data_IF_967541394075
#
_entry.id   IF_967541394075
#
_cell.length_a   1.000
_cell.length_b   1.000
_cell.length_c   1.000
_cell.angle_alpha   90.00
_cell.angle_beta   90.00
_cell.angle_gamma   90.00
#
_symmetry.space_group_name_H-M   'P 1'
#
loop_
_entity.id
_entity.type
_entity.pdbx_description
1 polymer ?
#
# COMPACT_ATOMS: atom_id res chain seq x y z
N UNK A 1 44.06 -27.67 -39.14
CA UNK A 1 43.98 -25.83 -39.13
C UNK A 1 43.09 -25.53 -37.84
N UNK A 2 43.59 -25.31 -36.68
CA UNK A 2 43.05 -25.16 -35.36
C UNK A 2 41.58 -25.10 -34.65
N UNK A 3 41.34 -25.86 -34.11
CA UNK A 3 40.10 -26.10 -33.07
C UNK A 3 39.86 -24.84 -32.10
N UNK A 4 38.91 -24.50 -31.67
CA UNK A 4 37.57 -23.87 -30.91
C UNK A 4 36.42 -24.54 -30.76
N UNK A 5 37.29 -25.39 -29.07
CA UNK A 5 36.50 -25.68 -28.09
C UNK A 5 36.29 -24.66 -27.46
N UNK A 6 34.73 -24.02 -27.28
CA UNK A 6 34.34 -22.48 -26.58
C UNK A 6 33.53 -23.74 -25.33
N UNK A 7 34.32 -24.06 -23.83
CA UNK A 7 34.70 -24.67 -22.79
C UNK A 7 33.90 -23.14 -21.80
N UNK A 8 32.40 -23.28 -21.72
CA UNK A 8 31.86 -22.02 -21.14
C UNK A 8 32.45 -22.33 -19.45
N UNK A 9 32.65 -21.35 -19.14
CA UNK A 9 33.30 -21.45 -17.33
C UNK A 9 32.44 -20.76 -16.70
N UNK A 10 31.70 -21.37 -16.08
CA UNK A 10 30.45 -20.98 -15.19
C UNK A 10 31.52 -20.71 -14.11
N UNK A 11 31.45 -19.17 -13.91
CA UNK A 11 31.55 -18.54 -12.80
C UNK A 11 30.50 -18.57 -12.50
N UNK A 12 30.66 -18.95 -10.66
CA UNK A 12 30.07 -18.83 -9.36
C UNK A 12 30.77 -17.57 -9.05
N UNK A 13 30.45 -16.52 -9.32
CA UNK A 13 30.43 -15.31 -8.43
C UNK A 13 29.78 -15.49 -7.23
N UNK A 14 30.29 -16.03 -5.69
CA UNK A 14 30.09 -15.44 -4.44
C UNK A 14 29.36 -14.23 -4.46
N UNK A 15 28.22 -14.13 -3.78
CA UNK A 15 27.71 -12.91 -3.24
C UNK A 15 28.68 -12.09 -1.80
N UNK A 16 29.20 -11.41 -1.92
CA UNK A 16 29.98 -11.32 -0.78
C UNK A 16 29.59 -9.99 0.36
N UNK A 17 29.46 -9.74 1.22
CA UNK A 17 28.98 -9.52 2.43
C UNK A 17 29.48 -8.05 2.87
N UNK A 18 29.25 -6.98 1.66
CA UNK A 18 30.10 -5.89 2.07
C UNK A 18 29.33 -4.78 0.88
N UNK A 19 27.86 -5.03 0.44
CA UNK A 19 27.18 -3.91 0.33
C UNK A 19 26.31 -3.65 1.15
N UNK A 20 27.09 -2.81 2.27
CA UNK A 20 25.94 -2.28 3.06
C UNK A 20 25.15 -0.66 2.64
N UNK A 21 24.36 -0.74 1.94
CA UNK A 21 23.61 0.44 0.89
C UNK A 21 24.14 1.58 1.80
N UNK A 22 24.86 2.14 1.33
CA UNK A 22 24.99 3.80 1.42
C UNK A 22 23.77 4.58 0.46
N UNK A 23 22.40 5.16 0.73
CA UNK A 23 21.79 5.53 0.30
C UNK A 23 21.85 6.49 -0.36
N UNK A 24 21.86 6.31 -2.08
CA UNK A 24 22.99 7.90 -2.77
C UNK A 24 22.06 8.38 -2.72
N UNK A 25 22.22 9.77 -2.27
CA UNK A 25 22.01 11.21 -2.09
C UNK A 25 21.27 11.28 -3.49
N UNK A 26 20.68 11.98 -4.16
CA UNK A 26 19.79 12.44 -5.06
C UNK A 26 19.00 11.38 -6.01
N UNK A 27 17.83 11.45 -4.55
CA UNK A 27 16.59 11.29 -5.27
C UNK A 27 15.61 12.16 -5.37
N UNK A 28 15.60 13.32 -6.65
CA UNK A 28 14.49 13.98 -6.95
C UNK A 28 13.47 13.96 -6.90
N UNK A 29 12.44 13.74 -5.94
CA UNK A 29 11.27 13.60 -5.29
C UNK A 29 10.59 15.07 -5.95
N UNK A 30 10.40 14.54 -7.22
CA UNK A 30 8.67 15.55 -7.82
C UNK A 30 7.63 15.42 -7.20
N UNK A 31 7.66 15.90 -5.36
CA UNK A 31 6.52 15.11 -4.81
C UNK A 31 6.00 16.60 -5.02
N UNK A 32 5.18 15.83 -5.93
CA UNK A 32 3.25 16.53 -5.82
C UNK A 32 2.63 16.29 -4.87
N UNK A 33 3.19 16.54 -3.79
CA UNK A 33 2.72 16.17 -2.29
C UNK A 33 1.70 16.16 -2.64
N UNK A 34 -0.14 15.35 -2.64
CA UNK A 34 -1.49 15.13 -2.34
C UNK A 34 -1.96 14.94 -1.44
N UNK A 35 -3.03 15.98 -1.19
CA UNK A 35 -4.26 15.82 0.00
C UNK A 35 -3.20 16.96 1.30
N UNK A 36 -3.67 16.93 2.27
CA UNK A 36 -3.70 17.32 3.83
C UNK A 36 -2.21 17.11 4.12
N UNK A 37 -1.47 18.36 4.08
CA UNK A 37 -0.12 17.39 4.94
C UNK A 37 0.14 18.55 6.25
N UNK A 38 -0.69 18.94 6.87
CA UNK A 38 -0.64 19.08 8.46
C UNK A 38 0.02 18.50 9.44
N UNK A 39 0.26 18.62 10.09
CA UNK A 39 0.96 17.36 10.87
C UNK A 39 0.31 16.68 11.61
N UNK A 40 0.77 15.17 12.21
CA UNK A 40 -0.29 14.48 12.96
C UNK A 40 -0.35 12.92 12.06
N UNK A 41 -0.74 12.32 12.63
CA UNK A 41 -1.10 10.90 12.06
C UNK A 41 -2.53 11.00 11.63
N UNK A 42 -3.44 11.55 12.63
CA UNK A 42 -4.58 11.19 12.17
C UNK A 42 -5.17 12.36 11.34
N UNK A 43 -4.52 13.36 11.12
CA UNK A 43 -5.43 14.81 10.28
C UNK A 43 -6.89 15.09 10.69
N UNK A 44 -7.35 15.66 10.04
CA UNK A 44 -8.85 15.93 10.13
C UNK A 44 -9.72 14.96 9.82
N UNK A 45 -10.68 14.57 10.47
CA UNK A 45 -11.93 13.08 10.72
C UNK A 45 -13.05 14.02 11.13
N UNK A 46 -14.06 15.09 10.28
CA UNK A 46 -14.64 15.85 10.76
C UNK A 46 -15.81 15.13 10.81
N UNK A 47 -16.38 13.91 10.26
CA UNK A 47 -17.38 12.59 10.83
C UNK A 47 -17.11 12.20 11.39
N UNK A 48 -16.22 11.36 11.68
CA UNK A 48 -15.65 10.41 12.64
C UNK A 48 -15.92 8.99 11.50
N UNK A 49 -15.98 9.44 10.75
CA UNK A 49 -16.24 7.88 9.70
C UNK A 49 -14.96 7.27 9.89
N UNK A 50 -14.04 7.27 10.65
CA UNK A 50 -12.44 7.14 10.33
C UNK A 50 -11.51 7.24 9.17
N UNK A 51 -12.05 8.04 8.57
CA UNK A 51 -11.01 8.44 7.02
C UNK A 51 -10.87 9.89 7.33
N UNK A 52 -9.58 10.18 6.73
CA UNK A 52 -9.51 11.53 6.70
C UNK A 52 -10.13 12.07 5.72
N UNK A 53 -10.63 13.81 6.23
CA UNK A 53 -11.50 14.57 5.30
C UNK A 53 -10.64 14.88 3.84
N UNK A 54 -9.62 14.76 3.77
CA UNK A 54 -8.49 15.15 2.37
C UNK A 54 -8.47 13.66 1.50
N UNK A 55 -8.83 12.54 2.46
CA UNK A 55 -9.00 11.05 1.52
C UNK A 55 -10.39 10.90 1.44
N UNK A 56 -11.43 11.54 2.08
CA UNK A 56 -12.74 11.29 1.83
C UNK A 56 -13.25 12.22 0.34
N UNK A 57 -12.49 13.44 0.32
CA UNK A 57 -12.24 14.24 -0.52
C UNK A 57 -11.82 13.43 -1.77
N UNK A 58 -11.17 12.57 -1.91
CA UNK A 58 -10.62 11.90 -3.02
C UNK A 58 -11.40 11.02 -3.24
N UNK A 59 -11.87 10.39 -2.64
CA UNK A 59 -12.91 8.94 -2.73
C UNK A 59 -13.99 10.13 -3.55
N UNK A 60 -14.54 10.61 -3.18
CA UNK A 60 -15.83 11.42 -4.05
C UNK A 60 -15.02 12.18 -5.21
N UNK A 61 -14.25 12.66 -5.43
CA UNK A 61 -13.64 13.09 -6.61
C UNK A 61 -13.75 11.94 -7.80
N UNK A 62 -13.05 10.53 -7.02
CA UNK A 62 -12.48 9.34 -8.36
C UNK A 62 -12.75 8.51 -7.70
N UNK A 63 -13.09 7.82 -7.22
CA UNK A 63 -13.89 6.51 -6.69
C UNK A 63 -15.02 6.44 -6.41
N UNK A 64 -16.38 7.52 -6.64
CA UNK A 64 -17.43 7.38 -6.21
C UNK A 64 -18.82 7.03 -7.31
N UNK A 65 -18.12 6.37 -8.88
CA UNK A 65 -18.57 6.10 -9.74
C UNK A 65 -19.94 5.57 -9.91
N UNK A 66 -19.91 4.48 -8.35
CA UNK A 66 -20.96 3.83 -7.70
C UNK A 66 -20.78 3.61 -6.46
N UNK A 67 -21.93 3.46 -5.91
CA UNK A 67 -22.03 3.33 -4.25
C UNK A 67 -20.91 2.30 -3.47
N UNK A 68 -20.91 1.36 -4.76
CA UNK A 68 -20.35 -0.25 -4.72
C UNK A 68 -18.92 0.24 -4.59
N UNK A 69 -18.69 0.92 -5.38
CA UNK A 69 -16.90 1.35 -5.55
C UNK A 69 -16.59 2.58 -4.23
N UNK A 70 -17.89 3.39 -4.04
CA UNK A 70 -17.27 4.47 -3.05
C UNK A 70 -17.00 3.62 -1.86
N UNK A 71 -17.64 2.48 -1.12
CA UNK A 71 -18.05 1.96 -0.03
C UNK A 71 -16.19 0.95 -0.01
N UNK A 72 -16.00 0.37 -1.19
CA UNK A 72 -14.73 -0.33 -0.97
C UNK A 72 -13.88 0.24 -0.94
N UNK A 73 -13.35 1.60 -1.69
CA UNK A 73 -12.61 2.83 -1.07
C UNK A 73 -12.39 3.35 -0.02
N UNK A 74 -13.83 3.43 0.33
CA UNK A 74 -13.68 4.04 2.05
C UNK A 74 -13.25 2.92 2.69
N UNK A 75 -13.21 1.62 2.79
CA UNK A 75 -12.99 0.21 3.49
C UNK A 75 -11.41 0.48 3.22
N UNK A 76 -10.96 0.40 2.16
CA UNK A 76 -9.71 0.31 2.12
C UNK A 76 -9.09 1.66 2.50
N UNK A 77 -9.74 2.80 2.78
CA UNK A 77 -8.96 3.98 3.58
C UNK A 77 -8.80 3.55 4.90
N UNK A 78 -10.09 3.64 5.36
CA UNK A 78 -10.07 2.87 7.07
C UNK A 78 -8.94 1.58 7.63
N UNK A 79 -8.70 0.93 6.55
CA UNK A 79 -7.58 -0.13 6.84
C UNK A 79 -6.45 -0.04 6.75
N UNK A 80 -5.93 1.09 5.96
CA UNK A 80 -4.82 1.71 5.70
C UNK A 80 -4.13 2.71 6.86
N UNK A 81 -5.34 3.73 7.55
CA UNK A 81 -5.33 4.43 8.37
C UNK A 81 -4.92 3.56 10.05
N UNK A 82 -6.05 2.57 10.12
CA UNK A 82 -5.83 1.60 11.38
C UNK A 82 -4.38 1.36 10.96
N UNK A 83 -3.86 0.27 10.40
CA UNK A 83 -2.64 0.09 10.13
C UNK A 83 -1.77 0.85 10.38
N UNK A 84 -1.44 2.41 10.50
CA UNK A 84 -0.52 3.11 11.01
C UNK A 84 -0.81 3.16 12.66
N UNK A 85 -1.76 2.95 12.83
CA UNK A 85 -2.03 3.16 14.37
C UNK A 85 -1.30 2.13 15.27
N UNK A 86 -1.19 0.70 14.56
CA UNK A 86 -0.66 -0.70 15.52
C UNK A 86 0.86 -0.33 16.02
N UNK A 87 0.92 -0.49 17.26
CA UNK A 87 2.38 -1.06 18.00
C UNK A 87 2.74 -1.99 18.52
N UNK A 88 2.00 -3.11 17.69
CA UNK A 88 2.37 -4.94 18.46
C UNK A 88 2.26 -5.37 17.19
N UNK A 89 2.91 -6.74 17.31
CA UNK A 89 2.29 -7.60 15.83
C UNK A 89 1.16 -8.00 15.82
N UNK A 90 0.59 -8.35 17.13
CA UNK A 90 -0.57 -8.86 16.61
C UNK A 90 -1.79 -7.78 15.99
N UNK A 91 -2.02 -6.52 16.68
CA UNK A 91 -2.66 -5.38 16.30
C UNK A 91 -2.25 -5.12 14.93
N UNK A 92 -1.62 -5.59 14.37
CA UNK A 92 -0.29 -5.36 12.37
C UNK A 92 -0.96 -6.19 11.90
N UNK A 93 -1.33 -7.77 12.34
CA UNK A 93 -1.72 -8.72 11.65
C UNK A 93 -3.26 -8.46 11.28
N UNK A 94 -3.76 -8.54 12.14
CA UNK A 94 -5.05 -8.08 12.66
C UNK A 94 -5.49 -6.91 11.69
N UNK A 95 -4.97 -5.70 11.47
CA UNK A 95 -4.87 -4.51 10.48
C UNK A 95 -4.59 -4.62 9.20
N UNK A 96 -3.32 -5.76 8.91
CA UNK A 96 -3.00 -6.69 7.62
C UNK A 96 -4.55 -6.93 7.02
N UNK A 97 -4.72 -8.47 8.32
CA UNK A 97 -6.11 -8.80 7.23
C UNK A 97 -7.44 -7.89 6.92
N UNK A 98 -7.16 -6.47 7.83
CA UNK A 98 -8.35 -5.67 7.34
C UNK A 98 -7.82 -4.74 5.89
N UNK A 99 -6.69 -5.03 5.79
CA UNK A 99 -6.21 -4.25 4.44
C UNK A 99 -6.36 -5.58 3.24
N UNK A 100 -6.54 -6.85 3.69
CA UNK A 100 -6.22 -8.05 2.68
C UNK A 100 -8.15 -8.14 2.37
N UNK A 101 -8.82 -8.09 3.25
CA UNK A 101 -10.31 -7.73 2.96
C UNK A 101 -10.54 -6.68 2.30
N UNK A 102 -10.24 -5.81 2.63
CA UNK A 102 -10.93 -4.50 1.60
C UNK A 102 -10.29 -4.58 0.27
N UNK A 103 -9.13 -4.66 0.09
CA UNK A 103 -8.70 -5.48 -1.54
C UNK A 103 -9.34 -5.88 -2.00
N UNK A 104 -9.48 -7.37 -1.11
CA UNK A 104 -10.58 -8.44 -1.49
C UNK A 104 -11.46 -8.06 -2.25
N UNK A 105 -12.24 -7.45 -1.43
CA UNK A 105 -13.63 -6.47 -1.84
C UNK A 105 -13.88 -5.62 -2.92
N UNK A 106 -12.24 -4.73 -3.30
CA UNK A 106 -12.26 -3.96 -3.99
C UNK A 106 -12.30 -5.02 -6.21
N UNK A 107 -11.23 -6.54 -5.56
CA UNK A 107 -11.33 -7.40 -6.55
C UNK A 107 -12.72 -7.58 -6.99
N UNK A 108 -13.56 -7.85 -5.50
CA UNK A 108 -15.25 -8.30 -6.15
C UNK A 108 -15.96 -7.69 -6.80
N UNK A 109 -16.05 -5.87 -6.42
CA UNK A 109 -16.27 -5.03 -7.15
C UNK A 109 -16.35 -4.82 -8.89
N UNK A 110 -15.32 -4.70 -8.28
CA UNK A 110 -14.07 -4.49 -9.52
C UNK A 110 -13.57 -5.78 -10.38
N UNK A 111 -14.53 -6.77 -10.73
CA UNK A 111 -14.17 -7.95 -11.34
C UNK A 111 -13.90 -8.31 -12.70
N UNK A 112 -14.19 -7.29 -13.63
CA UNK A 112 -13.51 -7.32 -14.84
C UNK A 112 -11.77 -7.19 -14.97
N UNK A 113 -11.06 -8.21 -15.41
CA UNK A 113 -9.82 -8.38 -15.08
C UNK A 113 -8.97 -6.84 -16.10
N UNK A 114 -9.71 -7.04 -17.26
CA UNK A 114 -9.45 -5.99 -18.36
C UNK A 114 -9.98 -4.63 -17.99
N UNK A 115 -10.85 -4.28 -18.02
CA UNK A 115 -11.95 -2.84 -18.29
C UNK A 115 -11.68 -2.10 -16.63
N UNK A 116 -11.58 -3.03 -15.48
CA UNK A 116 -11.27 -2.48 -14.31
C UNK A 116 -10.47 -2.38 -13.80
N UNK A 117 -8.74 -3.15 -14.31
CA UNK A 117 -7.60 -2.86 -14.12
C UNK A 117 -7.29 -1.63 -13.84
N UNK A 118 -7.27 -1.10 -14.64
CA UNK A 118 -6.69 0.94 -14.01
C UNK A 118 -7.64 1.54 -13.32
N UNK A 119 -8.90 0.98 -13.12
CA UNK A 119 -9.72 1.30 -11.78
C UNK A 119 -9.35 1.02 -10.39
N UNK A 120 -9.02 -0.43 -10.42
CA UNK A 120 -8.56 -0.85 -8.96
C UNK A 120 -6.74 -0.41 -8.99
N UNK A 121 -6.11 -0.62 -9.72
CA UNK A 121 -5.03 0.21 -9.54
C UNK A 121 -4.68 1.12 -8.60
N UNK A 122 -5.45 2.41 -9.12
CA UNK A 122 -5.63 3.64 -9.23
C UNK A 122 -6.37 4.41 -7.87
N UNK A 123 -7.73 3.26 -7.68
CA UNK A 123 -8.07 3.16 -6.03
C UNK A 123 -7.05 2.90 -5.06
N UNK A 124 -6.37 1.93 -4.98
CA UNK A 124 -5.42 1.11 -4.19
C UNK A 124 -4.22 2.22 -3.93
N UNK A 125 -3.44 2.52 -5.07
CA UNK A 125 -2.27 3.29 -5.03
C UNK A 125 -2.34 4.47 -4.66
N UNK A 126 -3.38 5.11 -4.61
CA UNK A 126 -3.81 6.94 -4.97
C UNK A 126 -4.35 6.69 -3.09
N UNK A 127 -4.79 6.13 -2.49
CA UNK A 127 -5.38 6.33 -1.52
C UNK A 127 -4.01 5.34 -0.42
N UNK A 128 -3.56 4.54 -0.69
CA UNK A 128 -2.10 4.60 -0.07
C UNK A 128 -1.20 5.78 -0.09
N UNK A 129 -0.58 6.19 -1.44
CA UNK A 129 0.03 7.26 -1.66
C UNK A 129 -0.73 8.51 -0.37
N UNK A 130 -2.09 9.18 -0.43
CA UNK A 130 -2.88 10.06 0.32
C UNK A 130 -2.67 9.61 1.55
N UNK A 131 -2.79 8.27 1.60
CA UNK A 131 -2.51 7.82 2.78
C UNK A 131 -1.17 8.14 3.70
N UNK A 132 -0.37 7.77 3.31
CA UNK A 132 1.18 8.03 3.49
C UNK A 132 1.62 9.23 3.18
N UNK A 133 1.50 10.82 2.83
CA UNK A 133 1.58 12.13 2.31
C UNK A 133 2.61 12.42 2.61
N UNK A 134 2.51 12.07 4.42
CA UNK A 134 4.00 13.08 5.19
C UNK A 134 4.50 11.73 5.83
N UNK A 135 6.20 12.70 5.99
CA UNK A 135 6.84 11.67 6.79
C UNK A 135 6.45 11.22 8.13
N UNK A 136 6.31 11.70 8.91
CA UNK A 136 5.40 11.03 9.95
C UNK A 136 4.62 9.80 9.67
N UNK A 137 3.29 9.49 8.46
CA UNK A 137 2.31 8.50 8.15
C UNK A 137 3.75 7.85 7.46
N UNK A 138 4.13 7.98 6.59
CA UNK A 138 5.23 7.06 6.16
C UNK A 138 5.54 6.31 6.97
N UNK A 139 6.44 7.20 7.91
CA UNK A 139 7.10 6.29 8.94
C UNK A 139 6.72 5.40 10.10
N UNK A 140 5.20 6.25 10.06
CA UNK A 140 4.58 4.88 11.14
C UNK A 140 3.86 4.04 10.25
N UNK A 141 3.24 3.57 8.84
CA UNK A 141 3.15 2.94 8.24
C UNK A 141 4.69 1.77 8.11
N UNK A 142 5.61 2.36 7.43
CA UNK A 142 6.85 1.24 7.88
C UNK A 142 7.08 0.84 8.78
N UNK A 143 6.72 1.40 10.49
CA UNK A 143 7.27 0.76 11.50
C UNK A 143 5.84 -0.17 11.58
N UNK A 144 4.66 -0.50 11.18
CA UNK A 144 3.26 -1.21 11.34
C UNK A 144 3.76 -2.33 9.92
N UNK A 145 4.74 -2.36 9.14
CA UNK A 145 4.92 -3.23 8.08
C UNK A 145 6.14 -3.97 8.72
N UNK A 146 7.18 -3.45 9.83
CA UNK A 146 8.28 -4.42 9.74
C UNK A 146 7.37 -5.22 10.83
N UNK A 147 6.62 -4.91 11.90
CA UNK A 147 6.15 -5.61 12.59
C UNK A 147 5.60 -7.15 12.23
N UNK A 148 5.26 -6.89 11.18
CA UNK A 148 4.29 -8.28 10.45
C UNK A 148 5.26 -9.09 8.92
N UNK A 149 7.06 -8.15 9.37
CA UNK A 149 7.86 -8.73 8.13
C UNK A 149 7.84 -9.82 8.34
N UNK A 150 8.60 -10.89 7.24
CA UNK A 150 7.67 -12.29 7.00
C UNK A 150 7.34 -13.01 7.65
N UNK A 151 5.96 -12.66 8.21
CA UNK A 151 4.42 -13.28 8.23
C UNK A 151 3.95 -13.68 6.70
N UNK A 152 2.92 -14.76 6.63
CA UNK A 152 2.70 -15.01 5.70
C UNK A 152 0.75 -14.73 6.39
N UNK A 153 0.10 -14.84 4.45
CA UNK A 153 -1.04 -14.42 4.58
C UNK A 153 -1.96 -15.41 3.86
N UNK A 154 -3.16 -15.37 4.60
CA UNK A 154 -4.57 -16.17 3.96
C UNK A 154 -5.15 -15.51 3.17
N UNK A 155 -5.82 -15.86 2.07
CA UNK A 155 -6.92 -15.02 1.60
C UNK A 155 -8.23 -14.59 2.46
N UNK A 156 -8.04 -13.53 2.59
CA UNK A 156 -9.88 -13.41 3.76
C UNK A 156 -10.75 -14.51 2.68
N UNK A 157 -11.41 -15.03 4.21
CA UNK A 157 -13.19 -15.72 3.87
C UNK A 157 -13.95 -14.73 3.86
N UNK A 158 -15.28 -14.67 2.82
CA UNK A 158 -16.13 -14.17 2.80
C UNK A 158 -16.94 -13.87 4.62
N UNK A 159 -18.03 -12.79 4.54
CA UNK A 159 -17.81 -11.63 3.33
C UNK A 159 -16.39 -10.64 3.50
N UNK A 160 -16.31 -10.10 2.24
CA UNK A 160 -15.19 -9.46 2.20
C UNK A 160 -15.52 -8.00 2.58
N UNK A 161 -16.58 -7.81 1.69
CA UNK A 161 -17.41 -6.44 1.86
C UNK A 161 -18.15 -6.24 2.76
N UNK A 162 -17.86 -4.96 3.81
CA UNK A 162 -18.81 -4.26 4.69
C UNK A 162 -20.75 -3.63 3.93
#
# INVERSE_FOLDING_TARGET
>A
MYIRLFVILILISACNESDLLELPSQFSISTNVQGQTTAGLKGIDSDNNGIRDDIDQLIKQKFSDTQAIKRAAEQEARALQQFMEVDTKEEALIATEQIARATSCIFKILSDPIHDYEVRQALSTEIEAWTTNIKERLVKYLKSSKLISGAYFMQPIEPVCD
#
